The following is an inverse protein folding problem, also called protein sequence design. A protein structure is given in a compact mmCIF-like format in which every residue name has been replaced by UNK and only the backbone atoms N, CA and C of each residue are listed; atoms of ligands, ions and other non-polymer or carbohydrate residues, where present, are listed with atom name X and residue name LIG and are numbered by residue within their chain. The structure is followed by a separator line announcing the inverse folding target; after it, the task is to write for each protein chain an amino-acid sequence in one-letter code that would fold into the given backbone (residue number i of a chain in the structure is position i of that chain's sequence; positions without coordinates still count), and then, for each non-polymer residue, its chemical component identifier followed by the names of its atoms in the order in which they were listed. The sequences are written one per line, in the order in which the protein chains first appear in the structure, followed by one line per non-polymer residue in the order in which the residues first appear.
data_IF_640927562477
#
_entry.id   IF_640927562477
#
_cell.length_a   1.000
_cell.length_b   1.000
_cell.length_c   1.000
_cell.angle_alpha   90.00
_cell.angle_beta   90.00
_cell.angle_gamma   90.00
#
_symmetry.space_group_name_H-M   'P 1'
#
loop_
_entity.id
_entity.type
_entity.pdbx_description
1 polymer ?
#
# COMPACT_ATOMS: atom_id res chain seq x y z
N UNK A 1 7.01 14.31 28.02
CA UNK A 1 7.95 15.53 27.68
C UNK A 1 8.27 15.13 25.58
N UNK A 2 8.91 14.09 26.12
CA UNK A 2 9.71 13.48 24.98
C UNK A 2 8.74 12.84 24.13
N UNK A 3 7.28 12.50 24.22
CA UNK A 3 6.80 12.09 22.85
C UNK A 3 6.16 13.51 22.06
N UNK A 4 5.57 14.65 22.84
CA UNK A 4 5.51 15.35 22.41
C UNK A 4 6.50 16.03 21.12
N UNK A 5 7.58 16.01 21.45
CA UNK A 5 8.74 16.39 20.69
C UNK A 5 9.04 15.34 19.53
N UNK A 6 8.55 13.99 19.63
CA UNK A 6 8.10 13.53 18.55
C UNK A 6 7.39 14.00 17.44
N UNK A 7 5.93 14.42 17.53
CA UNK A 7 5.18 14.83 16.81
C UNK A 7 5.55 15.45 16.52
N UNK A 8 6.29 16.45 16.61
CA UNK A 8 6.93 17.75 15.99
C UNK A 8 7.88 17.40 14.96
N UNK A 9 8.80 16.31 14.86
CA UNK A 9 9.86 15.95 13.34
C UNK A 9 8.93 16.39 11.77
N UNK A 10 9.00 16.97 11.27
CA UNK A 10 8.25 17.44 9.99
C UNK A 10 7.79 16.28 9.52
N UNK A 11 8.01 14.90 9.22
CA UNK A 11 7.84 13.57 8.69
C UNK A 11 6.48 12.92 9.41
N UNK A 12 6.41 13.36 10.76
CA UNK A 12 5.03 12.62 11.63
C UNK A 12 3.91 13.42 10.83
N UNK A 13 3.47 14.78 10.97
CA UNK A 13 2.05 15.34 10.04
C UNK A 13 1.78 14.56 8.79
N UNK A 14 3.11 14.63 8.06
CA UNK A 14 3.13 14.42 6.82
C UNK A 14 2.75 12.81 6.45
N UNK A 15 3.40 12.08 7.50
CA UNK A 15 3.11 10.48 7.48
C UNK A 15 1.43 9.82 7.98
N UNK A 16 0.96 10.74 9.00
CA UNK A 16 -0.73 11.24 9.56
C UNK A 16 -1.24 10.95 8.59
N UNK A 17 -1.35 12.65 7.71
CA UNK A 17 -2.12 12.55 6.88
C UNK A 17 -2.24 11.96 5.68
N UNK A 18 -0.57 11.05 4.93
CA UNK A 18 -0.53 10.16 4.38
C UNK A 18 -1.62 8.73 4.87
N UNK A 19 -1.42 8.62 5.98
CA UNK A 19 -2.50 7.33 6.21
C UNK A 19 -4.02 7.70 6.07
N UNK A 20 -4.45 8.97 6.74
CA UNK A 20 -5.65 9.40 6.70
C UNK A 20 -6.03 9.07 5.08
N UNK A 21 -5.53 10.07 4.00
CA UNK A 21 -5.82 9.74 2.82
C UNK A 21 -5.81 8.14 2.13
N UNK A 22 -5.24 7.46 2.44
CA UNK A 22 -4.50 6.22 2.02
C UNK A 22 -6.03 5.40 2.70
N UNK A 23 -6.17 5.42 3.85
CA UNK A 23 -7.56 4.87 4.53
C UNK A 23 -9.03 5.25 3.82
N UNK A 24 -9.07 6.96 3.28
CA UNK A 24 -10.07 6.95 2.93
C UNK A 24 -9.84 6.72 1.57
N UNK A 25 -9.15 5.99 0.98
CA UNK A 25 -8.55 5.59 -0.72
C UNK A 25 -9.49 4.58 -0.77
N UNK A 26 -9.58 3.43 0.06
CA UNK A 26 -10.67 2.44 -0.12
C UNK A 26 -11.94 2.37 -0.61
N UNK A 27 -12.71 3.10 0.44
CA UNK A 27 -14.15 3.40 0.09
C UNK A 27 -14.46 4.33 -0.83
N UNK A 28 -13.46 5.05 -1.18
CA UNK A 28 -13.80 5.89 -1.95
C UNK A 28 -13.55 5.48 -3.68
N UNK A 29 -12.27 4.67 -3.94
CA UNK A 29 -12.53 3.79 -4.67
C UNK A 29 -13.38 2.71 -4.93
N UNK A 30 -14.10 1.83 -3.99
CA UNK A 30 -15.03 0.83 -4.15
C UNK A 30 -16.40 1.78 -4.39
N UNK A 31 -16.68 2.92 -4.51
CA UNK A 31 -17.51 3.90 -4.26
C UNK A 31 -17.38 4.16 -5.96
N UNK A 32 -16.51 4.66 -6.78
CA UNK A 32 -16.02 4.64 -8.08
C UNK A 32 -16.12 3.65 -8.80
N UNK A 33 -16.03 2.50 -8.28
CA UNK A 33 -15.85 0.89 -9.27
C UNK A 33 -17.54 0.75 -9.36
N UNK A 34 -18.50 1.37 -9.00
CA UNK A 34 -20.07 1.08 -9.37
C UNK A 34 -19.91 1.88 -10.90
N UNK A 35 -18.95 2.61 -11.47
CA UNK A 35 -19.68 3.93 -12.44
C UNK A 35 -18.12 3.51 -13.27
N UNK A 36 -16.95 3.09 -12.88
CA UNK A 36 -15.77 3.10 -14.03
C UNK A 36 -14.95 1.80 -13.62
N UNK A 37 -14.64 1.28 -14.74
CA UNK A 37 -14.06 -0.60 -14.55
C UNK A 37 -12.23 -0.21 -13.92
N UNK A 38 -12.62 -1.31 -13.26
CA UNK A 38 -11.00 -1.71 -12.58
C UNK A 38 -9.39 -1.01 -13.25
N UNK A 39 -9.83 -1.50 -14.47
CA UNK A 39 -8.37 -0.95 -15.34
C UNK A 39 -8.21 0.25 -14.98
N UNK A 40 -9.48 1.36 -15.93
CA UNK A 40 -9.22 2.91 -15.73
C UNK A 40 -9.14 3.54 -14.75
N UNK A 41 -10.08 2.76 -13.21
CA UNK A 41 -9.92 3.51 -12.38
C UNK A 41 -8.59 3.01 -11.59
N UNK A 42 -8.24 2.70 -11.74
CA UNK A 42 -6.26 2.12 -11.39
C UNK A 42 -5.28 3.07 -12.28
N UNK A 43 -5.44 3.36 -13.81
CA UNK A 43 -4.66 4.25 -14.46
C UNK A 43 -5.13 5.46 -13.81
N UNK A 44 -6.52 5.84 -13.68
CA UNK A 44 -6.79 6.91 -13.06
C UNK A 44 -5.75 7.18 -11.82
N UNK A 45 -6.16 7.02 -11.00
CA UNK A 45 -5.27 7.21 -9.57
C UNK A 45 -3.77 7.60 -9.63
N UNK A 46 -2.87 6.67 -10.58
CA UNK A 46 -1.81 6.48 -10.65
C UNK A 46 -1.34 7.72 -11.76
N UNK A 47 -2.10 8.24 -12.40
CA UNK A 47 -2.12 9.35 -13.46
C UNK A 47 -1.95 10.82 -12.21
N UNK A 48 -3.31 10.46 -12.12
CA UNK A 48 -3.44 11.97 -11.12
C UNK A 48 -2.50 11.39 -9.91
N UNK A 49 -1.84 10.67 -9.44
CA UNK A 49 -0.65 11.01 -8.43
C UNK A 49 0.59 11.26 -9.29
N UNK A 50 0.90 10.73 -10.00
CA UNK A 50 2.04 11.12 -11.36
C UNK A 50 1.85 12.71 -11.90
N UNK A 51 1.10 13.20 -11.72
CA UNK A 51 0.30 14.86 -12.01
C UNK A 51 0.35 15.45 -11.37
N UNK A 52 0.19 15.10 -10.09
CA UNK A 52 0.56 16.05 -8.86
C UNK A 52 2.05 15.67 -8.27
N UNK A 53 2.68 14.75 -8.03
CA UNK A 53 4.08 14.54 -7.66
C UNK A 53 4.47 15.43 -8.63
N UNK A 54 4.39 15.63 -9.80
CA UNK A 54 5.17 16.08 -10.80
C UNK A 54 4.58 17.70 -11.25
N UNK A 55 3.45 17.97 -10.66
CA UNK A 55 3.45 19.65 -10.24
C UNK A 55 3.98 20.03 -9.03
N UNK A 56 4.37 19.07 -7.90
CA UNK A 56 5.23 19.08 -6.44
C UNK A 56 6.21 19.95 -6.97
N UNK A 57 7.21 18.98 -7.87
CA UNK A 57 8.34 19.12 -8.01
C UNK A 57 8.85 20.26 -8.64
N UNK A 58 8.20 20.68 -9.48
CA UNK A 58 7.80 21.90 -10.33
C UNK A 58 7.76 23.14 -9.61
N UNK A 59 7.08 23.04 -8.71
CA UNK A 59 6.89 23.92 -7.27
C UNK A 59 8.00 23.99 -6.10
N UNK A 60 8.63 22.92 -5.96
CA UNK A 60 9.49 22.48 -5.17
C UNK A 60 10.91 22.97 -5.76
N UNK A 61 11.10 23.26 -6.95
CA UNK A 61 12.12 23.29 -7.47
C UNK A 61 13.30 22.06 -7.13
N UNK A 62 13.05 20.94 -6.68
CA UNK A 62 13.61 19.50 -6.35
C UNK A 62 14.95 19.35 -7.15
N UNK A 63 16.07 19.23 -7.06
CA UNK A 63 17.21 18.80 -7.70
C UNK A 63 16.89 17.51 -8.72
N UNK A 64 17.31 17.41 -10.17
CA UNK A 64 16.75 16.13 -10.54
C UNK A 64 17.71 15.18 -10.07
N UNK A 65 16.97 13.97 -9.60
CA UNK A 65 18.01 12.84 -9.78
C UNK A 65 18.26 11.39 -10.45
N UNK A 66 19.53 11.46 -10.92
CA UNK A 66 19.73 10.59 -11.90
C UNK A 66 20.09 8.98 -11.31
N UNK A 67 19.01 8.49 -12.10
CA UNK A 67 19.46 6.47 -11.79
C UNK A 67 20.72 6.11 -12.65
N UNK A 68 21.23 5.40 -11.88
CA UNK A 68 22.73 4.75 -12.41
C UNK A 68 21.65 3.51 -13.02
N UNK A 69 22.45 3.18 -14.19
CA UNK A 69 22.01 2.06 -15.38
C UNK A 69 22.11 0.75 -14.49
N UNK A 70 22.86 0.40 -13.36
CA UNK A 70 22.96 -0.70 -12.84
C UNK A 70 21.22 -0.57 -11.95
N UNK A 71 20.91 0.48 -11.48
CA UNK A 71 19.41 0.48 -10.81
C UNK A 71 18.50 0.53 -11.86
N UNK A 72 18.56 0.65 -12.73
CA UNK A 72 17.22 0.41 -13.92
C UNK A 72 16.50 -0.47 -13.74
N UNK A 73 17.19 -1.70 -13.88
CA UNK A 73 16.57 -3.05 -13.34
C UNK A 73 15.33 -3.22 -12.82
N UNK A 74 15.82 -2.71 -11.34
CA UNK A 74 15.17 -2.80 -10.29
C UNK A 74 14.24 -2.00 -10.22
N UNK A 75 14.12 -0.09 -10.33
CA UNK A 75 13.58 0.74 -10.94
C UNK A 75 12.14 0.62 -11.66
N UNK A 76 13.07 -0.20 -12.90
CA UNK A 76 11.39 -1.40 -13.64
C UNK A 76 10.66 -2.09 -13.07
N UNK A 77 11.09 -2.82 -12.28
CA UNK A 77 10.62 -4.09 -11.28
C UNK A 77 9.43 -3.98 -10.36
N UNK A 78 10.56 -1.94 -9.87
CA UNK A 78 9.28 -1.58 -8.87
C UNK A 78 7.74 -1.10 -9.29
N UNK A 79 8.25 -0.35 -10.54
CA UNK A 79 7.11 0.10 -11.54
C UNK A 79 6.21 -0.61 -12.14
N UNK A 80 6.82 -1.81 -12.24
CA UNK A 80 5.53 -3.11 -13.22
C UNK A 80 5.16 -3.66 -11.35
N UNK A 81 5.57 -3.92 -10.32
CA UNK A 81 5.36 -4.62 -9.29
C UNK A 81 4.36 -4.00 -8.73
N UNK A 82 4.26 -2.92 -8.27
CA UNK A 82 3.57 -1.70 -7.46
C UNK A 82 2.57 -0.94 -8.12
N UNK A 83 3.00 -0.21 -9.58
CA UNK A 83 2.51 0.57 -10.33
C UNK A 83 1.64 0.12 -11.17
N UNK A 84 1.89 -0.95 -11.15
CA UNK A 84 0.88 -1.91 -12.60
C UNK A 84 -0.06 -2.84 -12.04
N UNK A 85 0.84 -3.93 -11.31
CA UNK A 85 -0.07 -4.85 -10.50
C UNK A 85 -0.54 -5.29 -9.67
N UNK A 86 -0.57 -4.45 -8.83
CA UNK A 86 -0.75 -4.57 -7.08
C UNK A 86 -2.10 -3.74 -7.28
N UNK A 87 -1.79 -2.56 -8.02
CA UNK A 87 -3.65 -1.73 -8.37
C UNK A 87 -4.73 -1.90 -9.07
N UNK A 88 -3.94 -2.88 -10.39
CA UNK A 88 -5.08 -3.39 -11.00
C UNK A 88 -5.76 -4.83 -10.20
N UNK A 89 -4.91 -5.76 -9.25
CA UNK A 89 -5.33 -6.61 -8.57
C UNK A 89 -6.34 -6.23 -7.47
N UNK A 90 -5.91 -4.82 -6.80
CA UNK A 90 -6.55 -4.10 -5.61
C UNK A 90 -7.97 -3.72 -6.06
N UNK A 91 -8.12 -3.13 -7.34
CA UNK A 91 -9.39 -2.97 -7.90
C UNK A 91 -10.08 -3.56 -8.91
N UNK A 92 -9.79 -4.83 -9.24
CA UNK A 92 -10.52 -6.11 -9.40
C UNK A 92 -10.77 -7.15 -7.83
N UNK A 93 -9.89 -6.75 -6.95
CA UNK A 93 -10.67 -7.51 -5.53
C UNK A 93 -11.59 -6.62 -5.00
N UNK A 94 -11.49 -5.47 -5.44
CA UNK A 94 -12.77 -4.44 -4.28
C UNK A 94 -13.65 -4.41 -5.20
N UNK A 95 -13.97 -4.55 -6.62
CA UNK A 95 -15.25 -4.66 -7.51
C UNK A 95 -16.37 -5.93 -7.11
N UNK A 96 -15.31 -7.06 -6.14
CA UNK A 96 -16.52 -8.08 -5.57
C UNK A 96 -16.24 -8.12 -3.72
N UNK A 97 -15.49 -7.13 -3.00
CA UNK A 97 -14.70 -7.19 -1.45
C UNK A 97 -15.57 -5.94 -0.83
N UNK A 98 -16.32 -6.05 -0.27
CA UNK A 98 -16.68 -5.06 0.99
C UNK A 98 -15.70 -4.16 0.86
N UNK A 99 -15.40 -2.99 1.39
CA UNK A 99 -14.51 -2.27 1.52
C UNK A 99 -13.37 -2.31 2.69
N UNK A 100 -14.57 -2.59 4.00
CA UNK A 100 -14.28 -3.27 5.27
C UNK A 100 -13.05 -4.41 4.86
N UNK A 101 -13.74 -5.41 4.67
CA UNK A 101 -13.10 -6.49 4.44
C UNK A 101 -11.46 -6.37 3.54
N UNK A 102 -11.83 -5.45 2.32
CA UNK A 102 -10.13 -5.10 1.41
C UNK A 102 -9.48 -4.21 2.57
N UNK A 103 -10.17 -3.74 3.33
CA UNK A 103 -9.39 -2.25 4.41
C UNK A 103 -8.27 -3.51 5.05
N UNK A 104 -8.72 -4.42 5.87
CA UNK A 104 -8.94 -5.51 6.64
C UNK A 104 -7.03 -5.92 6.06
N UNK A 105 -7.55 -6.67 4.92
CA UNK A 105 -6.63 -7.95 4.13
C UNK A 105 -5.70 -6.41 3.40
N UNK A 106 -5.04 -5.30 2.85
CA UNK A 106 -4.54 -4.42 3.17
C UNK A 106 -3.51 -4.44 3.74
N UNK A 107 -3.88 -4.56 5.11
CA UNK A 107 -2.65 -4.63 6.35
C UNK A 107 -1.57 -5.74 6.16
N UNK A 108 -1.93 -7.20 5.16
CA UNK A 108 -0.67 -7.69 4.83
C UNK A 108 0.33 -7.81 4.18
N UNK A 109 -0.28 -6.25 3.42
CA UNK A 109 0.88 -5.38 2.88
C UNK A 109 2.44 -5.41 3.37
N UNK A 110 2.10 -4.74 4.64
CA UNK A 110 3.32 -4.99 5.87
C UNK A 110 3.79 -5.76 6.04
N UNK A 111 2.97 -7.08 6.19
CA UNK A 111 3.49 -8.24 6.91
C UNK A 111 4.31 -9.12 5.79
N UNK A 112 3.72 -8.61 4.04
CA UNK A 112 4.91 -9.59 3.00
C UNK A 112 5.94 -8.57 2.99
N UNK A 113 5.93 -7.17 3.41
CA UNK A 113 7.16 -6.30 2.81
C UNK A 113 7.80 -6.95 4.01
N UNK A 114 7.72 -7.14 5.42
CA UNK A 114 8.70 -7.35 6.38
C UNK A 114 9.27 -8.99 6.36
N UNK A 115 8.50 -9.88 5.66
CA UNK A 115 9.01 -11.21 5.53
C UNK A 115 9.66 -11.38 3.95
N UNK A 116 9.30 -10.66 3.48
CA UNK A 116 10.40 -10.57 2.05
C UNK A 116 12.09 -9.80 2.24
N UNK A 117 11.89 -9.04 3.48
CA UNK A 117 12.95 -7.85 3.65
C UNK A 117 14.24 -9.46 4.45
N UNK A 118 13.23 -9.98 5.34
CA UNK A 118 13.93 -10.92 6.04
C UNK A 118 14.45 -11.87 5.22
N UNK A 119 13.47 -12.69 4.47
CA UNK A 119 13.98 -13.96 4.14
C UNK A 119 14.37 -13.94 2.87
N UNK A 120 14.12 -13.03 1.82
CA UNK A 120 14.37 -12.81 0.42
C UNK A 120 15.63 -11.84 0.16
N UNK A 121 15.37 -10.63 0.79
CA UNK A 121 16.62 -9.64 0.70
C UNK A 121 17.97 -9.65 1.72
N UNK A 122 17.50 -10.55 2.92
CA UNK A 122 18.32 -10.92 4.08
C UNK A 122 18.57 -9.62 4.86
N UNK A 123 18.00 -8.77 4.90
CA UNK A 123 17.91 -7.95 5.73
C UNK A 123 18.11 -8.30 7.53
N UNK A 124 18.54 -7.26 8.54
CA UNK A 124 18.25 -7.71 9.82
C UNK A 124 16.99 -7.80 10.35
N UNK A 125 16.93 -9.11 11.02
CA UNK A 125 15.60 -8.90 12.14
C UNK A 125 15.79 -8.39 13.23
N UNK A 126 14.16 -7.43 13.22
CA UNK A 126 13.75 -6.58 13.92
C UNK A 126 12.78 -7.30 14.89
N UNK A 127 12.96 -7.68 16.37
CA UNK A 127 12.14 -8.14 17.08
C UNK A 127 10.96 -7.15 17.31
N UNK A 128 11.36 -5.94 16.74
CA UNK A 128 10.08 -4.63 17.15
C UNK A 128 9.63 -5.22 16.33
N UNK A 129 10.04 -5.11 15.29
CA UNK A 129 8.96 -5.16 13.73
C UNK A 129 8.22 -6.07 14.07
N UNK A 130 8.84 -7.83 14.28
CA UNK A 130 8.19 -8.78 14.77
C UNK A 130 6.63 -8.77 15.29
N UNK A 131 6.96 -7.74 16.64
CA UNK A 131 6.04 -7.84 17.78
C UNK A 131 4.53 -6.96 16.64
N UNK A 132 5.18 -5.80 16.25
CA UNK A 132 4.35 -4.91 14.93
C UNK A 132 3.49 -5.57 14.41
N UNK A 133 4.08 -6.84 13.54
CA UNK A 133 3.29 -7.86 12.48
C UNK A 133 2.49 -8.27 13.08
N UNK A 134 3.10 -9.30 14.44
CA UNK A 134 2.28 -10.06 15.29
C UNK A 134 0.92 -9.14 15.79
N UNK A 135 1.01 -7.42 16.24
CA UNK A 135 -0.05 -7.11 16.24
C UNK A 135 -1.00 -6.68 15.77
N UNK A 136 -0.25 -6.64 14.33
CA UNK A 136 -1.41 -6.17 12.82
C UNK A 136 -2.55 -7.51 12.81
N UNK A 137 -1.76 -8.05 12.44
CA UNK A 137 -2.24 -9.51 12.20
C UNK A 137 -3.32 -9.92 13.17
N UNK A 138 -3.18 -9.75 14.50
CA UNK A 138 -3.91 -9.65 15.87
C UNK A 138 -5.23 -8.76 15.89
N UNK A 139 -4.51 -7.63 15.34
CA UNK A 139 -5.97 -6.79 15.35
C UNK A 139 -6.59 -7.27 13.72
N UNK A 140 -5.94 -7.46 13.28
CA UNK A 140 -7.12 -7.76 11.82
C UNK A 140 -8.41 -9.54 11.73
N UNK A 141 -8.01 -10.19 12.97
CA UNK A 141 -8.18 -11.54 12.98
C UNK A 141 -9.43 -10.56 14.21
N UNK A 142 -8.97 -9.97 15.06
CA UNK A 142 -10.12 -9.31 16.20
C UNK A 142 -10.71 -8.48 15.28
N UNK A 143 -10.73 -7.61 14.59
CA UNK A 143 -11.66 -7.23 13.52
C UNK A 143 -12.46 -7.82 12.53
N UNK A 144 -12.18 -8.81 12.58
CA UNK A 144 -12.81 -10.24 11.65
C UNK A 144 -13.81 -10.77 12.82
N UNK A 145 -13.86 -11.09 14.01
CA UNK A 145 -14.46 -11.79 14.90
C UNK A 145 -15.18 -11.03 15.43
N UNK A 146 -16.52 -11.43 15.56
CA UNK A 146 -17.44 -12.91 14.93
C UNK A 146 -18.44 -11.95 13.58
N UNK A 147 -17.81 -11.83 12.44
CA UNK A 147 -19.40 -11.97 11.10
C UNK A 147 -19.80 -10.52 10.65
N UNK A 148 -18.58 -9.51 11.21
CA UNK A 148 -18.82 -7.98 10.62
C UNK A 148 -18.22 -8.23 9.01
N UNK A 149 -16.95 -8.52 8.98
CA UNK A 149 -16.27 -8.83 7.88
C UNK A 149 -16.57 -9.73 7.00
N UNK A 150 -17.26 -9.44 5.81
CA UNK A 150 -17.78 -10.35 4.72
C UNK A 150 -16.68 -10.17 4.09
N UNK A 151 -15.99 -11.48 4.23
CA UNK A 151 -14.87 -12.04 3.26
C UNK A 151 -16.26 -12.59 2.11
N UNK A 152 -17.05 -11.78 0.95
CA UNK A 152 -17.78 -12.69 0.46
C UNK A 152 -17.32 -13.08 -0.81
N UNK A 153 -15.90 -13.11 -1.08
CA UNK A 153 -15.47 -13.99 -2.78
C UNK A 153 -14.04 -14.39 -2.06
N UNK A 154 -13.39 -15.65 -2.20
CA UNK A 154 -12.36 -16.32 -1.70
C UNK A 154 -11.34 -15.61 -3.37
N UNK A 155 -12.09 -15.36 -4.24
CA UNK A 155 -10.85 -14.79 -5.56
C UNK A 155 -10.55 -13.46 -5.31
N UNK A 156 -11.68 -12.46 -5.03
CA UNK A 156 -11.62 -11.27 -4.43
C UNK A 156 -10.85 -10.79 -3.43
N UNK A 157 -10.56 -12.12 -1.89
CA UNK A 157 -9.47 -12.10 -1.15
C UNK A 157 -8.29 -12.28 -1.87
N UNK A 158 -8.00 -13.08 -2.62
CA UNK A 158 -6.78 -13.57 -3.12
C UNK A 158 -6.35 -12.40 -3.93
N UNK A 159 -6.95 -11.65 -5.08
CA UNK A 159 -6.65 -10.80 -5.59
C UNK A 159 -5.93 -9.42 -4.70
N UNK A 160 -6.61 -9.44 -3.90
CA UNK A 160 -6.40 -8.00 -2.81
C UNK A 160 -5.33 -8.56 -1.96
N UNK A 161 -4.88 -9.59 -1.53
CA UNK A 161 -3.30 -10.08 -0.88
C UNK A 161 -2.33 -10.63 -1.91
N UNK A 162 -2.80 -10.55 -3.42
CA UNK A 162 -1.96 -10.86 -4.44
C UNK A 162 -1.16 -8.76 -4.52
N UNK A 163 -2.32 -8.17 -4.74
CA UNK A 163 -1.61 -6.40 -4.47
C UNK A 163 -0.11 -6.41 -3.69
N UNK A 164 -0.91 -6.88 -1.76
CA UNK A 164 -0.12 -6.46 -0.93
C UNK A 164 1.46 -7.22 -1.21
N UNK A 165 1.15 -8.67 -1.89
CA UNK A 165 2.70 -9.51 -2.10
C UNK A 165 3.23 -8.27 -3.53
N UNK A 166 2.66 -7.83 -4.37
CA UNK A 166 3.31 -6.49 -5.08
C UNK A 166 3.69 -5.78 -4.74
N UNK A 167 3.14 -5.06 -3.97
CA UNK A 167 3.54 -3.93 -3.32
C UNK A 167 4.36 -4.52 -2.28
N UNK A 168 4.57 -5.40 -1.20
CA UNK A 168 5.74 -6.05 -0.36
C UNK A 168 7.12 -6.07 -1.38
N UNK A 169 6.89 -6.76 -2.52
CA UNK A 169 8.27 -6.50 -3.72
C UNK A 169 8.38 -5.49 -3.82
N UNK A 170 7.96 -4.43 -4.37
CA UNK A 170 8.05 -3.23 -4.45
C UNK A 170 8.88 -2.41 -3.51
N UNK A 171 8.23 -2.69 -2.30
CA UNK A 171 8.97 -1.98 -1.16
C UNK A 171 10.03 -2.45 -0.65
N UNK A 172 10.44 -3.31 -1.51
CA UNK A 172 12.11 -4.26 -0.92
C UNK A 172 13.04 -4.21 -2.27
N UNK A 173 12.22 -3.58 -3.53
CA UNK A 173 13.34 -3.52 -4.66
C UNK A 173 13.77 -2.14 -4.97
#
# INVERSE_FOLDING_TARGET
MKVINGLRQQGVPAALFAALLFGAGTPLAKWLLDSVSPWLLAGLLYLGSGVGLTIYRLISRAEPCRLARTEMLWFIGAIISGGVIAPVLLMFGLTHAPASGASLLLNAEGVFTALLAWFAFKENFDRRIALGMVAIVAGAILLSWPGEAEFSDVWASLAILGACLAWGIENNL
#
